data_IF_330930741932
#
_entry.id   IF_330930741932
#
_cell.length_a   1.000
_cell.length_b   1.000
_cell.length_c   1.000
_cell.angle_alpha   90.00
_cell.angle_beta   90.00
_cell.angle_gamma   90.00
#
_symmetry.space_group_name_H-M   'P 1'
#
loop_
_entity.id
_entity.type
_entity.pdbx_description
1 polymer ?
#
# COMPACT_ATOMS: atom_id res chain seq x y z
N UNK A 1 17.66 0.67 31.35
CA UNK A 1 18.43 1.40 30.50
C UNK A 1 18.07 1.19 29.17
N UNK A 2 16.25 1.67 28.99
CA UNK A 2 16.09 0.87 27.60
C UNK A 2 16.39 1.62 26.59
N UNK A 3 16.73 0.73 25.35
CA UNK A 3 18.00 1.32 24.47
C UNK A 3 16.59 1.94 23.28
N UNK A 4 16.24 3.34 23.82
CA UNK A 4 15.89 3.65 22.49
C UNK A 4 16.66 3.46 21.26
N UNK A 5 15.88 2.65 20.76
CA UNK A 5 16.09 2.37 19.24
C UNK A 5 15.43 3.51 18.29
N UNK A 6 16.56 4.43 17.96
CA UNK A 6 16.22 5.84 16.97
C UNK A 6 15.57 4.52 15.93
N UNK A 7 14.27 4.53 15.52
CA UNK A 7 13.70 3.69 14.75
C UNK A 7 14.28 4.32 13.53
N UNK A 8 15.21 3.49 12.57
CA UNK A 8 15.71 3.66 10.95
C UNK A 8 14.14 4.26 10.21
N UNK A 9 14.34 5.17 10.35
CA UNK A 9 13.24 6.23 9.90
C UNK A 9 11.86 5.54 9.79
N UNK A 10 11.42 5.36 10.50
CA UNK A 10 10.08 4.28 10.84
C UNK A 10 9.54 4.97 9.36
N UNK A 11 9.32 4.38 8.48
CA UNK A 11 8.37 4.64 7.38
C UNK A 11 6.93 4.72 7.73
N UNK A 12 6.58 6.06 7.76
CA UNK A 12 5.14 6.73 8.42
C UNK A 12 3.81 6.23 7.66
N UNK A 13 4.25 5.84 6.96
CA UNK A 13 2.97 5.11 5.85
C UNK A 13 3.82 3.69 5.42
N UNK A 14 2.69 2.80 5.08
CA UNK A 14 2.60 1.18 4.51
C UNK A 14 1.42 1.30 3.58
N UNK A 15 1.93 0.85 2.61
CA UNK A 15 0.77 0.06 1.18
C UNK A 15 1.03 -1.34 1.84
N UNK A 16 -0.09 -1.79 1.63
CA UNK A 16 -0.52 -3.29 1.56
C UNK A 16 -1.08 -3.62 0.53
N UNK A 17 -1.58 -4.83 0.23
CA UNK A 17 -2.52 -5.92 -0.23
C UNK A 17 -1.91 -6.74 -0.33
N UNK A 18 -3.28 -7.53 -0.28
CA UNK A 18 -3.20 -9.44 -0.20
C UNK A 18 -2.55 -10.01 -1.72
N UNK A 19 -2.69 -9.51 -2.35
CA UNK A 19 -2.17 -10.04 -3.86
C UNK A 19 -0.43 -9.01 -3.82
N UNK A 20 0.21 -9.82 -4.87
CA UNK A 20 1.50 -9.62 -5.20
C UNK A 20 0.89 -7.63 -6.10
N UNK A 21 1.47 -6.80 -5.58
CA UNK A 21 1.48 -5.41 -6.68
C UNK A 21 1.95 -5.21 -7.75
N UNK A 22 1.94 -4.82 -9.24
CA UNK A 22 2.76 -4.86 -10.01
C UNK A 22 2.32 -3.16 -10.04
N UNK A 23 3.81 -2.49 -10.59
CA UNK A 23 3.54 -1.31 -10.72
C UNK A 23 5.29 -0.62 -11.25
N UNK A 24 5.41 0.35 -12.28
CA UNK A 24 6.70 1.13 -12.18
C UNK A 24 6.97 1.41 -11.19
N UNK A 25 6.71 1.81 -10.40
CA UNK A 25 7.16 2.80 -8.81
C UNK A 25 7.08 1.88 -7.70
N UNK A 26 6.85 0.47 -8.23
CA UNK A 26 6.94 -0.28 -6.79
C UNK A 26 8.17 -1.59 -7.20
N UNK A 27 8.78 -1.09 -5.73
CA UNK A 27 10.61 -1.40 -5.54
C UNK A 27 10.75 -3.21 -5.81
N UNK A 28 9.68 -3.99 -5.89
CA UNK A 28 10.20 -4.92 -6.21
C UNK A 28 8.47 -5.96 -6.88
N UNK A 29 9.22 -6.63 -7.84
CA UNK A 29 7.96 -7.37 -8.14
C UNK A 29 7.60 -8.51 -7.09
N UNK A 30 6.64 -8.82 -7.18
CA UNK A 30 5.71 -9.48 -5.96
C UNK A 30 5.42 -9.50 -4.61
N UNK A 31 6.18 -8.11 -4.50
CA UNK A 31 6.35 -7.41 -3.48
C UNK A 31 4.55 -6.63 -2.74
N UNK A 32 4.35 -6.96 -1.68
CA UNK A 32 2.97 -6.90 -1.02
C UNK A 32 2.55 -5.80 -0.30
N UNK A 33 3.83 -5.21 0.02
CA UNK A 33 4.25 -4.26 1.19
C UNK A 33 4.97 -3.14 0.83
N UNK A 34 4.77 -1.74 0.67
CA UNK A 34 6.05 -0.98 0.58
C UNK A 34 5.39 0.49 1.33
N UNK A 35 6.65 0.68 2.42
CA UNK A 35 6.53 1.75 3.42
C UNK A 35 7.72 3.06 2.80
N UNK A 36 7.02 3.75 3.06
CA UNK A 36 7.67 5.40 2.43
C UNK A 36 6.82 6.21 3.77
N UNK A 37 7.79 7.34 4.30
CA UNK A 37 7.70 8.16 5.23
C UNK A 37 6.62 9.60 4.99
N UNK A 38 6.21 9.57 3.71
CA UNK A 38 5.34 10.82 3.04
C UNK A 38 3.88 10.49 2.63
N UNK A 39 2.85 10.28 3.01
CA UNK A 39 1.48 10.53 2.91
C UNK A 39 1.10 10.67 1.20
N UNK A 40 1.50 11.77 0.68
CA UNK A 40 1.11 11.97 -0.50
C UNK A 40 1.80 10.92 -1.67
N UNK A 41 3.17 10.47 -1.66
CA UNK A 41 4.07 9.53 -1.87
C UNK A 41 3.35 8.37 -1.93
N UNK A 42 2.88 7.58 -0.74
CA UNK A 42 2.30 6.50 -0.24
C UNK A 42 0.69 6.43 -1.43
N UNK A 43 0.25 7.47 -1.37
CA UNK A 43 -0.95 7.57 -1.85
C UNK A 43 -0.76 7.68 -3.78
N UNK A 44 0.00 8.33 -3.81
CA UNK A 44 0.72 8.97 -5.28
C UNK A 44 1.03 7.01 -5.79
N UNK A 45 2.00 5.99 -5.08
CA UNK A 45 2.64 4.56 -5.49
C UNK A 45 1.52 3.80 -5.07
N UNK A 46 0.05 4.16 -4.30
CA UNK A 46 -1.19 2.63 -4.38
C UNK A 46 -1.84 3.31 -5.43
N UNK A 47 -2.37 4.47 -5.69
CA UNK A 47 -2.88 5.13 -6.81
C UNK A 47 -2.99 4.23 -8.10
N UNK A 48 -0.90 4.71 -8.10
CA UNK A 48 -0.25 4.30 -9.51
C UNK A 48 -0.32 2.96 -9.50
N UNK A 49 -0.47 2.13 -8.76
CA UNK A 49 -0.43 0.29 -8.55
C UNK A 49 -1.46 -0.59 -9.24
N UNK A 50 -0.78 -1.22 -9.66
CA UNK A 50 -1.97 -2.04 -10.51
C UNK A 50 -1.95 -3.07 -9.59
N UNK A 51 -3.11 -3.88 -8.99
CA UNK A 51 -3.27 -4.97 -8.27
C UNK A 51 -4.63 -5.72 -8.84
N UNK A 52 -4.01 -6.90 -9.18
CA UNK A 52 -5.24 -7.34 -10.51
C UNK A 52 -6.49 -7.81 -10.19
N UNK A 53 -7.06 -8.16 -8.45
CA UNK A 53 -8.03 -8.56 -8.06
C UNK A 53 -7.78 -8.38 -6.20
N UNK A 54 -7.17 -7.66 -5.88
CA UNK A 54 -6.76 -7.03 -4.40
C UNK A 54 -6.94 -5.85 -4.34
N UNK A 55 -7.39 -5.46 -3.11
CA UNK A 55 -6.96 -3.98 -2.54
C UNK A 55 -5.93 -3.39 -2.53
N UNK A 56 -5.84 -2.38 -2.71
CA UNK A 56 -4.32 -1.81 -2.01
C UNK A 56 -4.71 -0.87 -1.30
N UNK A 57 -4.46 -0.43 0.25
CA UNK A 57 -4.29 0.26 1.28
C UNK A 57 -3.25 0.86 1.62
N UNK A 58 -3.61 2.04 1.65
CA UNK A 58 -1.94 2.70 2.12
C UNK A 58 -2.36 3.07 4.29
N UNK A 59 -1.61 2.49 5.32
CA UNK A 59 -1.82 2.45 6.45
C UNK A 59 -1.02 3.27 7.13
N UNK A 60 -0.95 4.61 7.86
CA UNK A 60 -0.37 5.29 8.77
C UNK A 60 0.37 4.22 9.84
N UNK A 61 1.46 3.85 9.93
CA UNK A 61 2.00 2.91 10.43
C UNK A 61 1.93 3.36 12.31
N UNK A 62 2.05 4.47 12.45
CA UNK A 62 2.03 5.29 13.39
C UNK A 62 0.79 5.06 14.46
N UNK A 63 -0.51 5.16 13.90
CA UNK A 63 -1.52 5.40 14.52
C UNK A 63 -2.47 3.73 13.58
N UNK A 64 -2.19 3.20 12.72
CA UNK A 64 -2.99 2.25 12.29
C UNK A 64 -3.73 2.64 11.31
N UNK A 65 -4.37 4.07 11.00
CA UNK A 65 -5.52 4.11 10.60
C UNK A 65 -5.13 3.69 8.60
N UNK A 66 -6.32 3.69 8.04
CA UNK A 66 -6.25 3.76 6.69
C UNK A 66 -6.30 4.65 5.96
N UNK A 67 -5.35 6.17 5.75
CA UNK A 67 -5.73 7.18 5.34
C UNK A 67 -5.74 6.87 3.30
N UNK A 68 -5.86 6.04 2.81
CA UNK A 68 -6.60 5.55 1.84
C UNK A 68 -6.85 3.88 1.13
N UNK A 69 -7.56 4.07 0.28
CA UNK A 69 -7.87 2.69 0.14
C UNK A 69 -8.61 2.80 -1.70
N UNK A 70 -7.94 1.97 -2.32
CA UNK A 70 -7.87 1.68 -3.63
C UNK A 70 -8.36 -0.16 -3.76
N UNK A 71 -9.84 -0.21 -4.12
CA UNK A 71 -10.35 -1.20 -3.94
C UNK A 71 -9.91 -1.93 -5.32
N UNK A 72 -10.01 -3.19 -5.68
CA UNK A 72 -9.46 -4.56 -6.23
C UNK A 72 -10.17 -3.78 -7.70
N UNK A 73 -9.24 -3.89 -8.94
CA UNK A 73 -9.77 -3.40 -10.48
C UNK A 73 -10.63 -4.92 -10.40
N UNK A 74 -12.23 -4.53 -10.19
CA UNK A 74 -12.69 -5.72 -10.44
C UNK A 74 -12.91 -5.51 -11.79
N UNK A 75 -13.06 -6.87 -12.53
CA UNK A 75 -13.57 -6.83 -13.87
C UNK A 75 -14.78 -6.86 -13.39
N UNK A 76 -15.49 -5.65 -14.13
CA UNK A 76 -16.92 -5.67 -14.47
C UNK A 76 -17.76 -7.14 -14.59
N UNK A 77 -18.17 -7.88 -13.74
CA UNK A 77 -18.60 -8.92 -14.34
C UNK A 77 -20.14 -8.47 -15.21
N UNK A 78 -20.32 -8.59 -16.49
CA UNK A 78 -21.14 -8.01 -17.06
C UNK A 78 -22.10 -8.77 -16.23
N UNK A 79 -22.93 -8.66 -14.69
CA UNK A 79 -24.28 -9.28 -14.57
C UNK A 79 -25.62 -8.85 -15.47
N UNK A 80 -25.42 -9.62 -16.47
CA UNK A 80 -26.66 -10.04 -17.77
C UNK A 80 -27.18 -11.50 -17.09
N UNK A 81 -28.71 -10.95 -17.10
CA UNK A 81 -29.55 -11.84 -15.98
C UNK A 81 -29.77 -12.55 -17.30
#
# INVERSE_FOLDING_TARGET
MQKETRPMTAADYRIESTQPIAGRFWPAQGSRQFAVSDRALAVSIAAKSFSGSSEIRVVHVPTGEVVFRKPADRPMASDEP
#
